data_IF_235785885979
#
_entry.id   IF_235785885979
#
_cell.length_a   1.000
_cell.length_b   1.000
_cell.length_c   1.000
_cell.angle_alpha   90.00
_cell.angle_beta   90.00
_cell.angle_gamma   90.00
#
_symmetry.space_group_name_H-M   'P 1'
#
loop_
_entity.id
_entity.type
_entity.pdbx_description
1 polymer ?
#
# COMPACT_ATOMS: atom_id res chain seq x y z
N UNK A 1 -52.02 27.57 25.52
CA UNK A 1 -51.65 27.13 24.63
C UNK A 1 -50.71 25.54 25.67
N UNK A 2 -50.59 24.72 24.65
CA UNK A 2 -50.58 23.14 25.52
C UNK A 2 -49.28 22.66 24.52
N UNK A 3 -47.93 22.80 25.48
CA UNK A 3 -46.51 22.62 24.65
C UNK A 3 -46.79 20.76 24.35
N UNK A 4 -46.84 20.25 23.20
CA UNK A 4 -46.47 19.09 22.88
C UNK A 4 -45.20 18.61 22.45
N UNK A 5 -44.64 17.90 23.56
CA UNK A 5 -43.15 17.24 23.43
C UNK A 5 -43.23 16.14 22.93
N UNK A 6 -42.51 16.41 21.53
CA UNK A 6 -42.34 14.87 20.70
C UNK A 6 -41.51 14.44 21.13
N UNK A 7 -41.27 13.50 21.68
CA UNK A 7 -40.09 12.60 21.86
C UNK A 7 -39.80 12.36 20.59
N UNK A 8 -38.76 12.04 20.06
CA UNK A 8 -38.17 11.80 18.65
C UNK A 8 -37.09 10.30 19.27
N UNK A 9 -37.82 9.62 19.49
CA UNK A 9 -37.35 8.39 19.89
C UNK A 9 -36.42 7.96 18.43
N UNK A 10 -34.78 8.30 18.84
CA UNK A 10 -34.23 7.73 18.00
C UNK A 10 -33.98 6.07 18.39
N UNK A 11 -34.85 5.22 16.77
CA UNK A 11 -34.54 4.30 16.49
C UNK A 11 -32.92 3.71 16.37
N UNK A 12 -31.74 3.67 16.95
CA UNK A 12 -30.72 3.02 16.96
C UNK A 12 -30.73 1.64 16.67
N UNK A 13 -30.51 1.72 15.35
CA UNK A 13 -30.72 0.38 14.43
C UNK A 13 -29.09 -0.33 14.91
N UNK A 14 -29.22 -0.70 16.15
CA UNK A 14 -28.34 -1.76 16.68
C UNK A 14 -28.24 -3.00 15.36
N UNK A 15 -27.39 -2.58 14.22
CA UNK A 15 -27.38 -3.45 12.81
C UNK A 15 -26.00 -4.61 13.76
N UNK A 16 -26.80 -5.88 14.00
CA UNK A 16 -26.42 -7.18 14.18
C UNK A 16 -25.74 -7.11 13.75
N UNK A 17 -24.17 -6.87 13.51
CA UNK A 17 -22.59 -7.45 13.33
C UNK A 17 -22.45 -8.66 13.83
N UNK A 18 -22.44 -9.42 12.65
CA UNK A 18 -22.06 -11.21 12.97
C UNK A 18 -21.02 -10.96 12.89
N UNK A 19 -20.51 -11.41 14.63
CA UNK A 19 -19.33 -11.99 14.80
C UNK A 19 -18.37 -12.98 14.79
N UNK A 20 -18.55 -13.54 13.20
CA UNK A 20 -18.01 -15.14 12.64
C UNK A 20 -16.49 -14.04 12.32
N UNK A 21 -15.43 -15.13 12.98
CA UNK A 21 -14.03 -14.75 12.59
C UNK A 21 -13.64 -15.01 11.83
N UNK A 22 -12.87 -14.54 10.67
CA UNK A 22 -12.77 -14.93 9.51
C UNK A 22 -11.19 -14.42 9.31
N UNK A 23 -10.67 -15.77 8.45
CA UNK A 23 -8.98 -15.95 8.36
C UNK A 23 -9.23 -16.14 6.62
N UNK A 24 -8.90 -14.81 6.68
CA UNK A 24 -8.31 -14.85 5.09
C UNK A 24 -7.07 -15.30 4.50
N UNK A 25 -7.02 -16.11 3.38
CA UNK A 25 -5.62 -16.62 2.63
C UNK A 25 -5.86 -16.72 1.47
N UNK A 26 -4.79 -16.87 0.76
CA UNK A 26 -4.94 -16.72 -0.77
C UNK A 26 -5.25 -18.39 -0.62
N UNK A 27 -5.97 -18.99 -2.01
CA UNK A 27 -6.39 -20.18 -2.67
C UNK A 27 -4.98 -20.76 -3.50
N UNK A 28 -3.61 -21.25 -3.70
CA UNK A 28 -3.09 -21.61 -4.62
C UNK A 28 -3.48 -22.97 -4.98
N UNK A 29 -4.32 -23.87 -4.67
CA UNK A 29 -5.06 -24.84 -5.14
C UNK A 29 -5.40 -25.12 -6.55
N UNK A 30 -4.86 -26.02 -7.28
CA UNK A 30 -5.47 -26.15 -8.76
C UNK A 30 -4.76 -24.75 -9.69
N UNK A 31 -4.46 -23.98 -9.64
CA UNK A 31 -3.75 -23.43 -9.90
C UNK A 31 -2.47 -22.69 -10.66
N UNK A 32 -2.29 -22.92 -11.76
CA UNK A 32 -0.67 -21.88 -12.01
C UNK A 32 -0.41 -21.02 -12.23
N UNK A 33 -1.12 -19.79 -12.30
CA UNK A 33 -1.46 -18.67 -12.24
C UNK A 33 -2.35 -17.81 -12.32
N UNK A 34 -2.04 -16.82 -11.40
CA UNK A 34 -3.27 -15.76 -11.43
C UNK A 34 -2.98 -14.62 -11.92
N UNK A 35 -3.28 -13.93 -12.83
CA UNK A 35 -3.04 -12.40 -13.88
C UNK A 35 -3.77 -11.39 -13.69
N UNK A 36 -3.10 -10.36 -13.38
CA UNK A 36 -3.63 -9.06 -12.69
C UNK A 36 -2.99 -8.02 -13.75
N UNK A 37 -4.01 -7.12 -14.59
CA UNK A 37 -3.68 -5.79 -14.95
C UNK A 37 -3.21 -5.00 -13.66
N UNK A 38 -2.41 -4.21 -14.07
CA UNK A 38 -1.62 -3.27 -13.54
C UNK A 38 -1.18 -2.02 -13.75
N UNK A 39 -1.68 -1.28 -13.18
CA UNK A 39 -1.44 0.28 -13.27
C UNK A 39 -0.82 0.99 -12.21
N UNK A 40 0.34 1.67 -12.24
CA UNK A 40 0.83 2.50 -10.87
C UNK A 40 1.37 3.98 -11.85
N UNK A 41 0.78 4.81 -11.21
CA UNK A 41 1.26 6.68 -11.15
C UNK A 41 2.10 7.15 -10.03
N UNK A 42 3.26 7.52 -10.50
CA UNK A 42 3.77 8.09 -9.22
C UNK A 42 4.64 9.37 -9.65
N UNK A 43 4.20 10.50 -8.39
CA UNK A 43 4.42 11.98 -8.84
C UNK A 43 5.86 12.13 -7.59
N UNK A 44 7.14 12.16 -7.87
CA UNK A 44 8.15 12.50 -7.16
C UNK A 44 8.29 13.97 -7.18
N UNK A 45 8.77 14.83 -6.17
CA UNK A 45 9.51 15.86 -6.18
C UNK A 45 10.65 15.96 -5.42
N UNK A 46 11.45 16.58 -5.85
CA UNK A 46 13.29 16.41 -5.61
C UNK A 46 13.73 17.62 -5.34
N UNK A 47 13.79 18.58 -4.18
CA UNK A 47 14.27 20.00 -4.25
C UNK A 47 15.67 20.56 -5.02
N UNK A 48 16.74 19.70 -4.65
CA UNK A 48 17.74 19.66 -5.76
C UNK A 48 17.47 19.76 -6.83
N UNK A 49 16.61 19.30 -8.00
CA UNK A 49 16.17 19.32 -8.90
C UNK A 49 15.24 20.57 -9.43
N UNK A 50 15.32 21.72 -8.75
CA UNK A 50 14.47 23.12 -8.69
C UNK A 50 12.88 22.35 -8.42
N UNK A 51 12.62 22.33 -7.64
CA UNK A 51 11.23 21.48 -7.39
C UNK A 51 10.42 21.00 -8.30
N UNK A 52 10.85 20.49 -9.45
CA UNK A 52 10.26 20.02 -10.53
C UNK A 52 9.68 18.58 -10.32
N UNK A 53 8.29 18.17 -10.26
CA UNK A 53 7.59 17.65 -9.90
C UNK A 53 7.67 16.26 -11.44
N UNK A 54 8.39 15.11 -11.19
CA UNK A 54 7.61 14.16 -12.52
C UNK A 54 7.26 13.31 -12.05
N UNK A 55 6.36 13.46 -13.26
CA UNK A 55 5.02 12.27 -12.92
C UNK A 55 5.59 11.02 -14.10
N UNK A 56 5.68 10.09 -13.66
CA UNK A 56 5.54 8.55 -13.99
C UNK A 56 4.07 7.66 -14.14
N UNK A 57 4.06 7.06 -15.46
CA UNK A 57 2.96 5.90 -15.36
C UNK A 57 3.39 4.84 -16.00
N UNK A 58 2.74 3.80 -15.01
CA UNK A 58 3.42 2.43 -15.44
C UNK A 58 2.42 1.59 -16.03
N UNK A 59 2.02 0.83 -16.92
CA UNK A 59 1.42 0.04 -17.00
C UNK A 59 1.71 -1.76 -17.54
N UNK A 60 1.25 -2.86 -17.18
CA UNK A 60 1.49 -3.77 -17.79
C UNK A 60 0.53 -4.79 -16.62
N UNK A 61 1.28 -5.78 -16.41
CA UNK A 61 0.40 -7.24 -15.79
C UNK A 61 1.08 -7.65 -14.62
N UNK A 62 0.54 -8.03 -13.86
CA UNK A 62 1.03 -8.50 -12.40
C UNK A 62 0.66 -9.93 -12.24
N UNK A 63 1.66 -10.93 -12.18
CA UNK A 63 1.32 -12.02 -12.44
C UNK A 63 1.96 -13.17 -11.43
N UNK A 64 1.05 -13.55 -10.56
CA UNK A 64 1.33 -14.64 -9.67
C UNK A 64 1.41 -16.07 -10.12
N UNK A 65 2.85 -16.54 -10.00
CA UNK A 65 2.94 -17.84 -10.54
C UNK A 65 2.87 -18.60 -9.38
N UNK A 66 2.27 -19.65 -9.32
CA UNK A 66 2.26 -20.69 -8.53
C UNK A 66 3.55 -21.90 -8.31
N UNK A 67 3.67 -22.14 -7.72
CA UNK A 67 5.08 -23.36 -7.37
C UNK A 67 4.12 -24.47 -6.70
N UNK A 68 5.10 -26.08 -7.31
CA UNK A 68 4.47 -26.84 -6.70
C UNK A 68 4.13 -26.97 -5.61
N UNK A 69 5.45 -26.19 -4.43
CA UNK A 69 5.58 -26.67 -3.19
C UNK A 69 4.52 -25.57 -2.03
N UNK A 70 3.44 -25.07 -3.22
CA UNK A 70 2.29 -24.48 -2.46
C UNK A 70 2.68 -22.79 -2.36
N UNK A 71 3.72 -22.47 -2.92
CA UNK A 71 4.70 -21.29 -2.60
C UNK A 71 4.03 -20.66 -3.72
N UNK A 72 4.09 -18.80 -3.72
CA UNK A 72 4.27 -18.12 -5.46
C UNK A 72 4.95 -17.32 -5.21
N UNK A 73 5.72 -17.25 -6.87
CA UNK A 73 6.15 -15.93 -7.13
C UNK A 73 5.27 -14.46 -7.70
N UNK A 74 5.71 -13.50 -7.36
CA UNK A 74 4.97 -12.37 -8.15
C UNK A 74 5.88 -11.68 -9.48
N UNK A 75 5.47 -11.65 -10.81
CA UNK A 75 6.39 -10.72 -11.55
C UNK A 75 5.58 -9.91 -12.08
N UNK A 76 6.34 -8.73 -12.47
CA UNK A 76 5.90 -8.12 -13.38
C UNK A 76 6.41 -8.28 -15.14
N UNK A 77 5.12 -8.24 -15.87
CA UNK A 77 5.04 -8.40 -17.59
C UNK A 77 4.54 -7.31 -18.16
N UNK A 78 5.46 -7.71 -19.11
CA UNK A 78 4.75 -6.79 -20.23
C UNK A 78 4.58 -5.01 -19.64
N UNK A 79 4.89 -4.73 -18.78
CA UNK A 79 5.45 -3.14 -18.54
C UNK A 79 5.87 -2.26 -19.34
N UNK A 80 5.17 -1.56 -19.17
CA UNK A 80 5.86 0.01 -20.05
C UNK A 80 5.32 1.01 -19.24
N UNK A 81 6.68 1.94 -18.94
CA UNK A 81 6.34 3.22 -18.44
C UNK A 81 6.54 4.60 -19.65
N UNK A 82 5.44 5.64 -18.83
CA UNK A 82 5.87 6.68 -19.68
C UNK A 82 6.36 7.39 -18.69
N UNK A 83 6.83 8.74 -18.98
CA UNK A 83 7.04 10.05 -18.76
C UNK A 83 5.96 10.71 -18.89
N UNK A 84 5.11 11.60 -18.17
CA UNK A 84 4.21 12.52 -18.11
C UNK A 84 4.74 13.60 -17.82
N UNK A 85 4.27 15.02 -18.87
CA UNK A 85 4.34 16.30 -18.62
C UNK A 85 2.92 17.22 -18.28
N UNK A 86 2.49 18.03 -17.43
CA UNK A 86 1.82 18.82 -17.25
C UNK A 86 1.68 19.62 -18.42
N UNK A 87 0.84 19.90 -19.19
CA UNK A 87 0.73 20.86 -20.03
C UNK A 87 0.01 22.62 -19.74
N UNK A 88 -0.08 23.73 -20.53
CA UNK A 88 -0.33 24.77 -20.15
C UNK A 88 -2.08 24.79 -19.52
N UNK A 89 -3.24 23.68 -19.30
CA UNK A 89 -3.95 23.25 -19.14
C UNK A 89 -4.05 22.75 -17.55
N UNK A 90 -3.27 22.18 -17.47
CA UNK A 90 -2.87 21.28 -16.50
C UNK A 90 -3.05 19.59 -16.67
N UNK A 91 -3.13 19.57 -17.93
CA UNK A 91 -3.93 17.86 -18.28
C UNK A 91 -2.04 17.36 -18.73
N UNK A 92 -1.97 15.97 -18.09
CA UNK A 92 -1.09 15.18 -18.28
C UNK A 92 -1.07 14.11 -19.88
N UNK A 93 0.39 14.80 -20.26
CA UNK A 93 0.60 14.32 -21.48
C UNK A 93 1.89 13.23 -21.85
N UNK A 94 1.67 12.12 -22.51
CA UNK A 94 2.45 10.99 -22.54
C UNK A 94 3.56 12.08 -23.17
N UNK A 95 5.12 11.90 -22.85
CA UNK A 95 6.31 11.84 -23.63
C UNK A 95 6.88 10.94 -24.27
N UNK A 96 7.57 9.81 -23.65
CA UNK A 96 8.25 9.10 -23.92
C UNK A 96 7.73 7.60 -23.40
N UNK A 97 7.78 6.64 -23.51
CA UNK A 97 7.51 5.37 -23.26
C UNK A 97 8.96 4.41 -23.15
N UNK A 98 9.26 3.73 -22.30
CA UNK A 98 10.14 2.40 -22.33
C UNK A 98 9.41 1.06 -21.65
N UNK A 99 9.65 0.44 -22.60
CA UNK A 99 8.98 -1.08 -22.14
C UNK A 99 10.51 -1.71 -21.11
N UNK A 100 10.02 -2.49 -20.10
CA UNK A 100 10.54 -2.53 -18.82
C UNK A 100 10.44 -4.28 -19.14
N UNK A 101 11.40 -4.75 -18.66
CA UNK A 101 11.78 -6.46 -18.78
C UNK A 101 10.65 -6.94 -17.72
N UNK A 102 10.42 -8.15 -18.13
CA UNK A 102 9.95 -9.27 -17.01
C UNK A 102 10.90 -9.33 -15.81
N UNK A 103 10.19 -8.69 -14.74
CA UNK A 103 11.10 -8.57 -13.30
C UNK A 103 10.19 -9.69 -11.97
N UNK A 104 10.82 -10.44 -11.49
CA UNK A 104 10.55 -11.21 -10.58
C UNK A 104 10.78 -9.68 -9.56
N UNK A 105 9.35 -9.85 -8.65
CA UNK A 105 9.29 -8.91 -7.66
C UNK A 105 8.98 -8.90 -6.19
N UNK A 106 8.59 -10.12 -6.13
CA UNK A 106 9.47 -11.13 -4.97
C UNK A 106 9.18 -12.70 -4.92
N UNK A 107 9.96 -13.47 -4.34
CA UNK A 107 9.33 -14.89 -4.39
C UNK A 107 8.93 -15.47 -3.54
N UNK A 108 8.79 -16.60 -2.85
CA UNK A 108 8.14 -17.70 -2.33
C UNK A 108 7.21 -17.19 -1.52
N UNK A 109 6.30 -16.38 -1.90
CA UNK A 109 5.03 -15.89 -1.29
C UNK A 109 4.33 -16.99 -0.78
N UNK A 110 3.69 -17.14 0.31
CA UNK A 110 3.18 -17.99 1.23
C UNK A 110 1.57 -17.60 0.86
N UNK A 111 0.65 -18.60 1.49
CA UNK A 111 -0.84 -18.31 1.81
C UNK A 111 -1.43 -17.27 2.14
N UNK A 112 -0.55 -16.85 3.47
CA UNK A 112 -0.38 -15.60 4.28
C UNK A 112 -0.21 -14.25 3.59
N UNK A 113 0.19 -14.27 2.00
CA UNK A 113 0.72 -13.33 1.73
C UNK A 113 2.44 -13.01 2.22
N UNK A 114 3.16 -13.15 2.75
CA UNK A 114 3.81 -13.45 3.72
C UNK A 114 5.57 -13.94 2.76
N UNK A 115 6.45 -13.16 2.80
CA UNK A 115 7.70 -13.59 2.41
C UNK A 115 9.16 -13.34 3.31
N UNK A 116 9.76 -14.71 3.04
CA UNK A 116 10.82 -14.79 4.09
C UNK A 116 12.21 -13.71 3.16
N UNK A 117 12.23 -12.67 4.94
CA UNK A 117 13.78 -12.00 4.62
C UNK A 117 13.67 -11.34 3.23
N UNK A 118 13.28 -10.61 2.51
CA UNK A 118 13.33 -9.40 2.00
C UNK A 118 13.44 -8.44 1.93
N UNK A 119 14.28 -7.57 1.28
CA UNK A 119 13.44 -6.13 1.16
C UNK A 119 11.81 -5.59 0.18
N UNK A 120 11.69 -6.60 -0.39
CA UNK A 120 10.44 -6.16 -1.05
C UNK A 120 9.11 -7.03 0.00
N UNK A 121 9.52 -7.77 1.34
CA UNK A 121 8.44 -8.17 2.08
C UNK A 121 7.29 -7.18 2.09
N UNK A 122 7.58 -5.55 2.26
CA UNK A 122 7.49 -4.50 2.52
C UNK A 122 6.04 -4.38 1.35
N UNK A 123 6.66 -4.34 -0.17
CA UNK A 123 5.67 -4.67 -0.81
C UNK A 123 4.64 -5.39 -1.10
N UNK A 124 5.09 -6.62 -0.37
CA UNK A 124 4.29 -7.60 -0.98
C UNK A 124 2.84 -7.42 0.57
N UNK A 125 3.08 -6.85 1.69
CA UNK A 125 2.31 -6.22 2.55
C UNK A 125 1.31 -5.40 2.05
N UNK A 126 1.66 -4.77 1.70
CA UNK A 126 1.29 -3.12 1.06
C UNK A 126 0.18 -3.94 -0.27
N UNK A 127 0.46 -4.89 -1.22
CA UNK A 127 -0.40 -5.05 -2.35
C UNK A 127 -0.80 -6.08 -1.92
N UNK A 128 -1.07 -7.15 -1.36
CA UNK A 128 -1.67 -7.62 -1.12
C UNK A 128 -1.77 -7.96 0.76
N UNK A 129 -2.77 -6.95 1.42
CA UNK A 129 -2.91 -6.85 2.98
C UNK A 129 -3.42 -8.40 3.08
N UNK A 130 -3.21 -9.26 4.28
CA UNK A 130 -3.50 -10.40 4.61
C UNK A 130 -3.42 -10.46 5.97
N UNK A 131 -4.59 -10.05 6.99
CA UNK A 131 -4.00 -10.10 8.09
C UNK A 131 -3.65 -12.23 8.68
N UNK A 132 -2.88 -11.86 9.28
CA UNK A 132 -2.43 -13.02 9.99
C UNK A 132 -2.94 -13.92 11.12
N UNK A 133 -4.24 -13.44 11.52
CA UNK A 133 -5.01 -13.25 12.57
C UNK A 133 -6.49 -13.50 11.77
N UNK A 134 -7.46 -14.30 12.98
CA UNK A 134 -9.03 -14.15 12.43
C UNK A 134 -9.29 -13.01 12.50
N UNK A 135 -10.01 -12.25 11.86
CA UNK A 135 -10.89 -11.03 12.21
C UNK A 135 -12.58 -10.67 11.76
N UNK A 136 -13.31 -9.94 12.30
CA UNK A 136 -14.41 -9.61 12.18
C UNK A 136 -15.19 -8.40 11.64
N UNK A 137 -15.85 -8.38 11.06
CA UNK A 137 -16.33 -7.24 10.24
C UNK A 137 -16.18 -6.07 11.08
N UNK A 138 -15.47 -4.90 10.69
CA UNK A 138 -15.13 -3.07 11.34
C UNK A 138 -14.02 -3.89 12.23
N UNK A 139 -13.42 -5.27 13.04
CA UNK A 139 -12.00 -5.28 13.49
C UNK A 139 -10.94 -5.04 12.44
N UNK A 140 -10.51 -4.21 13.48
CA UNK A 140 -8.63 -4.22 12.62
C UNK A 140 -7.95 -5.49 12.98
N UNK A 141 -7.04 -5.81 12.23
CA UNK A 141 -5.52 -6.58 12.45
C UNK A 141 -4.48 -5.37 11.87
N UNK A 142 -3.11 -5.63 12.38
CA UNK A 142 -1.69 -4.99 12.20
C UNK A 142 -1.22 -5.89 11.70
N UNK A 143 -0.90 -5.60 10.63
CA UNK A 143 0.54 -6.45 9.63
C UNK A 143 1.73 -5.64 10.12
N UNK A 144 2.74 -5.97 11.04
CA UNK A 144 3.79 -5.17 11.39
C UNK A 144 4.62 -4.79 9.89
N UNK A 145 5.44 -3.79 9.80
CA UNK A 145 6.07 -3.62 8.74
C UNK A 145 7.24 -2.99 8.97
N UNK A 146 8.30 -2.93 8.13
CA UNK A 146 9.51 -2.57 8.25
C UNK A 146 10.21 -1.84 6.30
N UNK A 147 10.50 -0.44 6.79
CA UNK A 147 11.22 0.03 5.58
C UNK A 147 12.59 0.10 5.57
N UNK A 148 13.30 -0.11 5.41
CA UNK A 148 15.12 0.14 5.01
C UNK A 148 15.17 0.96 4.65
N UNK A 149 16.26 1.98 5.32
CA UNK A 149 16.54 3.40 4.75
C UNK A 149 17.77 3.55 4.53
N UNK A 150 18.28 3.76 3.15
CA UNK A 150 19.64 4.51 3.60
C UNK A 150 19.89 5.44 3.42
N UNK A 151 20.83 6.56 4.43
CA UNK A 151 20.89 7.92 4.69
C UNK A 151 22.65 7.96 4.96
N UNK A 152 23.07 8.93 4.09
CA UNK A 152 24.70 8.67 4.05
C UNK A 152 25.32 7.35 4.28
N UNK A 153 24.51 6.32 3.95
CA UNK A 153 25.89 5.06 3.95
C UNK A 153 24.71 4.44 5.09
N UNK A 154 24.81 4.99 5.92
CA UNK A 154 23.72 4.22 7.46
C UNK A 154 22.30 3.22 6.73
N UNK A 155 22.55 2.06 7.00
CA UNK A 155 20.66 1.65 7.10
C UNK A 155 20.27 1.97 8.16
N UNK A 156 19.20 2.51 8.35
CA UNK A 156 18.40 2.65 9.12
C UNK A 156 17.31 1.90 8.62
N UNK A 157 16.02 1.85 9.64
CA UNK A 157 14.58 0.95 9.30
C UNK A 157 13.60 2.10 10.35
N UNK A 158 12.74 2.28 9.49
CA UNK A 158 11.30 2.57 9.72
C UNK A 158 10.08 1.64 10.18
N UNK A 159 10.13 1.90 11.44
CA UNK A 159 8.78 0.51 11.94
C UNK A 159 7.70 0.87 12.04
N UNK A 160 6.43 0.59 11.94
CA UNK A 160 4.78 0.94 11.80
C UNK A 160 4.26 -0.33 11.51
N UNK A 161 3.15 -0.29 11.11
CA UNK A 161 2.08 -1.30 10.58
C UNK A 161 1.50 -0.65 9.66
N UNK A 162 0.68 -2.07 8.64
CA UNK A 162 -0.51 -1.87 7.85
C UNK A 162 -1.80 -2.11 8.56
N UNK A 163 -2.66 -1.57 9.28
CA UNK A 163 -3.64 -1.80 9.88
C UNK A 163 -4.66 -2.19 8.78
N UNK A 164 -5.68 -3.21 8.75
CA UNK A 164 -6.81 -3.90 7.91
C UNK A 164 -7.53 -4.16 8.68
N UNK A 165 -8.58 -3.60 7.59
CA UNK A 165 -10.41 -4.40 8.32
C UNK A 165 -10.98 -5.39 7.13
N UNK A 166 -11.89 -5.97 7.78
CA UNK A 166 -13.08 -6.23 6.52
C UNK A 166 -13.96 -4.77 6.85
N UNK A 167 -14.41 -4.21 5.80
CA UNK A 167 -14.86 -2.69 5.85
C UNK A 167 -16.34 -3.38 5.53
N UNK A 168 -16.87 -3.93 4.56
CA UNK A 168 -17.86 -4.75 4.49
C UNK A 168 -17.70 -6.29 3.71
N UNK A 169 -18.59 -7.38 3.95
CA UNK A 169 -19.18 -8.06 3.10
C UNK A 169 -20.52 -7.82 1.94
N UNK A 170 -20.12 -8.66 1.21
CA UNK A 170 -21.41 -8.15 -0.18
C UNK A 170 -21.35 -9.83 -0.61
N UNK A 171 -22.27 -10.81 -0.39
CA UNK A 171 -22.11 -11.88 -0.72
C UNK A 171 -21.02 -12.88 -0.70
N UNK A 172 -20.09 -12.81 -1.88
CA UNK A 172 -18.99 -13.25 -1.94
C UNK A 172 -17.94 -12.74 -1.66
N UNK A 173 -18.14 -11.61 -1.68
CA UNK A 173 -16.96 -10.16 -1.98
C UNK A 173 -16.94 -9.78 -0.29
N UNK A 174 -15.46 -9.64 -0.15
CA UNK A 174 -15.00 -8.60 1.07
C UNK A 174 -14.06 -7.43 0.57
N UNK A 175 -14.75 -6.45 1.19
CA UNK A 175 -14.05 -5.00 0.84
C UNK A 175 -13.14 -4.53 2.21
N UNK A 176 -11.74 -5.07 1.93
CA UNK A 176 -10.84 -4.54 2.87
C UNK A 176 -10.50 -3.22 2.98
N UNK A 177 -10.55 -2.15 3.92
CA UNK A 177 -9.83 -1.29 4.06
C UNK A 177 -8.02 -1.28 4.66
N UNK A 178 -7.10 -0.59 3.95
CA UNK A 178 -6.23 -0.24 5.20
C UNK A 178 -5.66 1.00 5.42
N UNK A 179 -4.60 1.30 6.35
CA UNK A 179 -4.55 2.40 6.55
C UNK A 179 -2.52 1.78 6.87
N UNK A 180 -1.84 2.51 5.81
CA UNK A 180 -0.44 2.37 6.16
C UNK A 180 0.01 3.42 7.01
N UNK A 181 1.28 3.09 8.32
CA UNK A 181 1.56 4.13 9.13
C UNK A 181 2.94 3.63 9.43
N UNK A 182 3.74 4.24 8.85
CA UNK A 182 5.79 3.56 8.80
C UNK A 182 6.33 4.75 9.22
N UNK A 183 6.57 5.53 10.50
CA UNK A 183 7.04 6.41 10.90
C UNK A 183 7.61 6.44 11.83
N UNK A 184 7.95 5.34 12.57
CA UNK A 184 8.80 4.94 13.91
C UNK A 184 9.83 4.82 13.17
N UNK A 185 10.87 5.61 13.67
CA UNK A 185 12.60 5.73 12.95
C UNK A 185 13.58 5.54 13.88
N UNK A 186 13.91 4.42 14.56
CA UNK A 186 14.84 4.35 15.48
C UNK A 186 16.43 4.23 14.88
N UNK A 187 17.22 5.47 15.90
CA UNK A 187 18.28 5.85 15.25
C UNK A 187 19.42 5.33 16.05
N UNK A 188 20.31 4.50 15.69
CA UNK A 188 21.50 3.71 16.11
C UNK A 188 22.22 4.98 16.97
N UNK A 189 22.71 4.65 18.22
CA UNK A 189 23.71 5.68 18.91
C UNK A 189 24.28 6.96 18.37
N UNK A 190 25.17 5.69 17.08
CA UNK A 190 26.18 6.93 16.60
C UNK A 190 25.92 7.84 15.50
N UNK A 191 24.30 7.28 15.57
CA UNK A 191 24.21 8.89 14.42
C UNK A 191 23.07 9.59 15.35
N UNK A 192 22.75 9.60 16.32
CA UNK A 192 21.75 10.53 17.56
C UNK A 192 22.14 12.17 16.91
N UNK A 193 22.95 12.04 16.31
CA UNK A 193 23.21 13.66 15.96
C UNK A 193 22.02 14.41 15.10
N UNK A 194 21.66 13.45 13.77
CA UNK A 194 20.59 13.46 13.49
C UNK A 194 18.82 13.09 13.45
N UNK A 195 18.91 14.05 14.55
CA UNK A 195 17.68 13.41 15.18
C UNK A 195 16.41 14.39 14.79
N UNK A 196 16.92 15.18 13.79
CA UNK A 196 15.81 16.17 12.93
C UNK A 196 15.66 15.10 11.66
N UNK A 197 16.43 14.08 11.41
CA UNK A 197 15.82 12.69 10.30
C UNK A 197 14.10 12.79 10.32
N UNK A 198 13.84 12.76 9.36
CA UNK A 198 12.46 11.54 9.37
C UNK A 198 12.41 11.30 8.05
N UNK A 199 11.57 10.31 8.24
CA UNK A 199 10.78 9.44 7.02
C UNK A 199 10.17 8.53 7.49
N UNK A 200 9.13 8.33 6.47
CA UNK A 200 7.92 8.06 6.64
C UNK A 200 7.42 7.48 5.41
N UNK A 201 6.64 6.18 5.27
CA UNK A 201 5.82 6.04 4.33
C UNK A 201 4.31 5.26 4.91
N UNK A 202 3.11 6.41 4.79
CA UNK A 202 1.57 6.32 5.09
C UNK A 202 0.61 6.09 3.94
N UNK A 203 -0.46 6.00 3.82
CA UNK A 203 -1.00 5.45 2.88
C UNK A 203 -2.13 4.68 3.03
N UNK A 204 -3.44 4.45 2.42
CA UNK A 204 -4.42 4.11 2.57
C UNK A 204 -4.81 2.83 1.12
N UNK A 205 -5.57 1.87 1.70
CA UNK A 205 -5.75 1.29 0.32
C UNK A 205 -7.18 0.57 0.57
N UNK A 206 -7.69 0.15 -0.70
CA UNK A 206 -9.16 -0.34 -0.60
C UNK A 206 -8.73 -1.87 -1.55
N UNK A 207 -9.15 -2.83 -1.06
CA UNK A 207 -9.54 -3.90 -1.83
C UNK A 207 -10.79 -5.05 -2.05
N UNK A 208 -10.64 -5.86 -2.76
CA UNK A 208 -11.79 -6.76 -3.47
C UNK A 208 -11.01 -7.79 -3.07
N UNK A 209 -11.54 -8.79 -2.23
CA UNK A 209 -11.06 -10.39 -1.67
C UNK A 209 -12.64 -11.39 -2.29
N UNK A 210 -12.76 -12.26 -2.75
CA UNK A 210 -13.18 -12.78 -3.24
C UNK A 210 -13.07 -14.33 -2.79
N UNK A 211 -14.02 -14.43 -0.88
CA UNK A 211 -14.02 -15.23 0.07
C UNK A 211 -14.19 -16.64 -0.43
N UNK A 212 -14.95 -17.14 -1.79
CA UNK A 212 -14.99 -18.37 -2.27
C UNK A 212 -13.81 -18.98 -3.15
N UNK A 213 -13.91 -18.10 -4.10
CA UNK A 213 -12.32 -18.20 -4.74
C UNK A 213 -10.71 -18.00 -3.78
N UNK A 214 -10.95 -17.24 -2.77
CA UNK A 214 -9.75 -16.93 -1.86
C UNK A 214 -9.09 -16.37 -2.52
N UNK A 215 -8.84 -14.97 -3.24
CA UNK A 215 -8.23 -14.46 -4.39
C UNK A 215 -8.88 -12.85 -3.87
N UNK A 216 -7.40 -11.72 -4.39
CA UNK A 216 -7.83 -10.68 -4.41
C UNK A 216 -8.87 -10.85 -6.20
N UNK A 217 -9.98 -9.79 -6.08
CA UNK A 217 -10.31 -9.43 -7.57
C UNK A 217 -9.76 -8.29 -8.20
N UNK A 218 -9.74 -7.02 -7.15
CA UNK A 218 -9.03 -5.68 -7.36
C UNK A 218 -8.14 -4.97 -6.40
N UNK A 219 -7.92 -4.21 -6.18
CA UNK A 219 -6.79 -3.35 -5.46
C UNK A 219 -6.80 -1.93 -5.61
N UNK A 220 -6.56 -0.79 -5.01
CA UNK A 220 -6.41 0.45 -4.90
C UNK A 220 -6.00 1.67 -3.86
N UNK A 221 -4.17 1.48 -4.35
CA UNK A 221 -3.35 1.56 -3.10
C UNK A 221 -2.77 3.08 -3.17
N UNK A 222 -2.94 4.15 -2.08
CA UNK A 222 -2.00 5.50 -2.04
C UNK A 222 -1.18 5.74 -1.45
N UNK A 223 0.22 5.90 -1.72
CA UNK A 223 1.24 5.88 -0.84
C UNK A 223 1.84 7.07 -1.00
N UNK A 224 2.34 7.74 0.30
CA UNK A 224 3.02 8.76 0.70
C UNK A 224 4.29 8.47 0.90
N UNK A 225 5.07 8.54 0.42
CA UNK A 225 7.00 8.47 0.98
C UNK A 225 7.67 10.00 1.19
N UNK A 226 8.01 9.78 2.97
CA UNK A 226 8.98 11.23 2.57
C UNK A 226 9.61 10.99 3.42
N UNK A 227 10.90 11.86 3.24
CA UNK A 227 12.04 12.02 4.02
C UNK A 227 12.87 13.13 4.05
N UNK A 228 13.39 13.57 4.92
CA UNK A 228 14.27 14.87 5.25
C UNK A 228 14.46 15.29 6.53
N UNK A 229 14.78 16.52 6.75
CA UNK A 229 15.72 16.99 8.17
C UNK A 229 14.46 18.09 8.90
N UNK A 230 14.37 18.19 9.88
CA UNK A 230 13.61 18.90 10.62
C UNK A 230 14.53 20.49 11.27
N UNK A 231 14.60 21.28 10.44
CA UNK A 231 15.51 22.59 11.10
C UNK A 231 14.63 23.61 11.57
N UNK A 232 15.13 23.74 12.95
CA UNK A 232 14.41 24.99 13.63
C UNK A 232 14.86 25.98 13.28
N UNK A 233 13.39 27.11 13.07
CA UNK A 233 13.67 27.97 12.45
C UNK A 233 14.09 29.37 13.57
N UNK A 234 15.38 29.21 13.94
CA UNK A 234 15.49 30.60 14.91
C UNK A 234 15.22 31.38 15.10
N UNK A 235 14.09 32.22 14.28
CA UNK A 235 13.34 33.56 14.61
C UNK A 235 12.11 33.25 14.83
N UNK A 236 11.30 31.92 14.34
CA UNK A 236 10.38 31.64 14.80
C UNK A 236 9.47 31.06 15.66
N UNK A 237 10.74 30.03 16.41
CA UNK A 237 10.62 28.89 16.71
C UNK A 237 9.60 27.67 16.12
N UNK A 238 9.21 27.84 15.18
CA UNK A 238 8.69 27.19 14.24
C UNK A 238 9.67 25.85 13.61
N UNK A 239 9.66 24.56 13.74
CA UNK A 239 10.46 23.58 12.85
C UNK A 239 9.46 23.89 11.75
N UNK A 240 10.48 24.16 10.81
CA UNK A 240 10.21 23.92 9.36
C UNK A 240 10.76 22.57 8.68
N UNK A 241 10.52 21.66 8.41
CA UNK A 241 10.39 20.83 7.40
C UNK A 241 11.21 20.74 6.11
N UNK A 242 12.51 20.53 5.97
CA UNK A 242 13.36 20.33 4.74
C UNK A 242 13.22 19.11 4.00
N UNK A 243 12.08 19.01 2.96
CA UNK A 243 12.10 17.81 2.52
C UNK A 243 13.03 17.46 1.56
N UNK A 244 13.67 16.84 1.53
CA UNK A 244 14.88 16.16 0.68
C UNK A 244 14.18 15.09 -0.84
N UNK A 245 13.14 14.22 -0.31
CA UNK A 245 12.41 13.63 -1.28
C UNK A 245 10.87 13.79 -1.02
N UNK A 246 10.24 13.90 -2.17
CA UNK A 246 8.54 13.03 -1.80
C UNK A 246 8.36 12.46 -2.83
N UNK A 247 7.80 11.42 -2.60
CA UNK A 247 6.92 10.58 -3.72
C UNK A 247 5.67 10.45 -3.09
N UNK A 248 4.85 10.42 -3.87
CA UNK A 248 3.42 10.06 -3.72
C UNK A 248 3.19 9.23 -5.33
N UNK A 249 2.82 7.84 -4.61
CA UNK A 249 2.27 6.37 -5.70
C UNK A 249 1.11 5.88 -5.49
N UNK A 250 0.41 6.32 -6.58
CA UNK A 250 -1.13 5.45 -6.73
C UNK A 250 -0.86 4.40 -7.44
N UNK A 251 -1.25 3.05 -6.89
CA UNK A 251 -1.37 1.64 -7.78
C UNK A 251 -2.78 1.13 -7.57
N UNK A 252 -2.76 0.62 -8.77
CA UNK A 252 -4.49 -0.30 -9.01
C UNK A 252 -4.00 -1.37 -9.97
N UNK A 253 -5.08 -2.63 -9.65
CA UNK A 253 -4.78 -3.71 -10.07
C UNK A 253 -6.08 -4.47 -9.82
N UNK A 254 -6.18 -4.87 -11.20
CA UNK A 254 -7.55 -5.99 -11.10
C UNK A 254 -7.13 -7.12 -11.77
N UNK A 255 -8.18 -8.40 -11.75
CA UNK A 255 -7.83 -9.45 -12.18
C UNK A 255 -8.47 -9.67 -13.46
N UNK A 256 -7.82 -10.17 -13.86
CA UNK A 256 -7.85 -10.56 -15.15
C UNK A 256 -7.94 -12.21 -15.78
N UNK A 257 -7.34 -13.07 -15.39
CA UNK A 257 -7.18 -14.42 -15.83
C UNK A 257 -6.73 -14.96 -14.72
N UNK A 258 -7.45 -16.69 -14.30
CA UNK A 258 -6.97 -17.49 -13.60
C UNK A 258 -6.57 -18.87 -14.21
N UNK A 259 -5.06 -19.42 -14.27
CA UNK A 259 -4.56 -20.70 -15.22
C UNK A 259 -4.44 -21.65 -14.49
N UNK A 260 -5.31 -22.64 -14.83
CA UNK A 260 -5.50 -24.09 -14.19
C UNK A 260 -4.00 -25.24 -14.58
#
# INVERSE_FOLDING_TARGET
>A
MKNVFIILSFAVFMLSFSNDEIQLKWNFENKKAIIYDYSQKIVSSNPFFNDKKEHTLIHGKLKIKIKSDGLADVIFMSMKSYSLSVDEKGDEVKKDSMEMPNTVLFQDMNIFGQIDNTSNAMLAKTLFPIPLEKISTGQFSNIKMNFPFNYFGNNLNVKGFNQIKIAEMKGEEFHLESLIDVSELNFPEEIEQDKDLFCFLKGKSNHIFNSKQNLFTSGNLNIEMQYGTKEMDSISSITKAKKIMGMNTNIQFELIDIIK
#
